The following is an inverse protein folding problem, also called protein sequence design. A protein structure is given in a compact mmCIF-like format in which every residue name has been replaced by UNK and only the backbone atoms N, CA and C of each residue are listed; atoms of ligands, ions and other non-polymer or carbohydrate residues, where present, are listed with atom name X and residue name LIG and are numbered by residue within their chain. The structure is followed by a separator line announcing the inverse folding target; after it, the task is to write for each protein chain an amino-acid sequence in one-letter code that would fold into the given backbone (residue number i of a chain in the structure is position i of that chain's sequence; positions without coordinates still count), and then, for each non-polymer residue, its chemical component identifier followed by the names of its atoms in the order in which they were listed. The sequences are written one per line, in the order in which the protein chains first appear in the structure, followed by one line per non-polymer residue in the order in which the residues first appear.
data_IF_228141977308
#
_entry.id   IF_228141977308
#
_cell.length_a   1.000
_cell.length_b   1.000
_cell.length_c   1.000
_cell.angle_alpha   90.00
_cell.angle_beta   90.00
_cell.angle_gamma   90.00
#
_symmetry.space_group_name_H-M   'P 1'
#
loop_
_entity.id
_entity.type
_entity.pdbx_description
1 polymer ?
#
# COMPACT_ATOMS: atom_id res chain seq x y z
N UNK A 1 39.30 -14.18 -34.67
CA UNK A 1 38.97 -13.90 -33.00
C UNK A 1 37.39 -14.80 -33.16
N UNK A 2 36.61 -15.66 -32.60
CA UNK A 2 35.67 -16.21 -32.50
C UNK A 2 34.50 -15.46 -31.31
N UNK A 3 34.06 -14.97 -32.49
CA UNK A 3 32.45 -14.48 -31.58
C UNK A 3 31.83 -15.10 -30.78
N UNK A 4 31.99 -14.98 -29.36
CA UNK A 4 31.84 -15.32 -28.31
C UNK A 4 29.80 -14.49 -28.08
N UNK A 5 29.34 -15.87 -28.98
CA UNK A 5 27.65 -15.16 -28.71
C UNK A 5 27.07 -15.00 -27.93
N UNK A 6 27.56 -15.60 -26.48
CA UNK A 6 27.20 -15.59 -24.94
C UNK A 6 27.25 -14.47 -24.22
N UNK A 7 28.40 -13.40 -24.90
CA UNK A 7 28.27 -11.81 -24.82
C UNK A 7 26.51 -11.29 -25.44
N UNK A 8 26.82 -11.62 -26.43
CA UNK A 8 25.72 -10.61 -27.30
C UNK A 8 24.06 -11.15 -26.98
N UNK A 9 24.06 -11.93 -26.35
CA UNK A 9 22.51 -12.63 -25.83
C UNK A 9 22.35 -12.11 -24.66
N UNK A 10 23.00 -11.39 -23.75
CA UNK A 10 22.44 -10.86 -22.54
C UNK A 10 21.93 -9.77 -22.32
N UNK A 11 21.76 -8.59 -22.97
CA UNK A 11 21.00 -7.56 -22.76
C UNK A 11 20.05 -7.51 -22.35
N UNK A 12 18.79 -8.19 -22.52
CA UNK A 12 17.58 -8.24 -21.88
C UNK A 12 17.66 -8.77 -20.30
N UNK A 13 18.20 -10.05 -19.81
CA UNK A 13 18.14 -10.25 -18.45
C UNK A 13 18.37 -9.45 -17.28
N UNK A 14 19.21 -8.41 -17.97
CA UNK A 14 20.33 -7.62 -16.85
C UNK A 14 19.51 -6.11 -16.60
N UNK A 15 18.81 -6.08 -17.63
CA UNK A 15 17.66 -4.55 -17.37
C UNK A 15 16.08 -5.47 -16.93
N UNK A 16 15.65 -6.33 -16.76
CA UNK A 16 14.39 -6.74 -16.29
C UNK A 16 14.77 -6.69 -14.59
N UNK A 17 15.70 -6.90 -14.17
CA UNK A 17 15.87 -7.22 -12.55
C UNK A 17 15.59 -5.73 -11.67
N UNK A 18 16.03 -4.82 -12.41
CA UNK A 18 15.90 -3.63 -11.58
C UNK A 18 14.22 -3.52 -11.77
N UNK A 19 13.62 -2.93 -12.60
CA UNK A 19 12.19 -3.18 -12.83
C UNK A 19 11.08 -4.13 -11.53
N UNK A 20 11.85 -5.17 -11.42
CA UNK A 20 10.90 -6.16 -10.98
C UNK A 20 11.27 -5.44 -8.96
N UNK A 21 12.36 -5.24 -8.79
CA UNK A 21 12.59 -5.30 -7.29
C UNK A 21 12.13 -3.97 -7.33
N UNK A 22 12.19 -2.67 -7.77
CA UNK A 22 11.52 -1.48 -8.07
C UNK A 22 9.93 -1.60 -7.51
N UNK A 23 9.38 -2.59 -8.83
CA UNK A 23 7.84 -2.42 -8.35
C UNK A 23 7.65 -3.46 -7.28
N UNK A 24 8.62 -4.39 -6.65
CA UNK A 24 7.98 -5.24 -5.69
C UNK A 24 8.30 -3.93 -4.12
N UNK A 25 9.10 -3.48 -3.91
CA UNK A 25 9.23 -1.89 -2.72
C UNK A 25 8.47 -0.98 -3.10
N UNK A 26 7.53 -0.49 -4.53
CA UNK A 26 6.87 0.09 -4.36
C UNK A 26 5.54 -0.21 -3.96
N UNK A 27 5.15 -1.71 -3.79
CA UNK A 27 3.98 -2.00 -3.52
C UNK A 27 3.99 -2.71 -1.72
N UNK A 28 5.19 -2.90 -1.46
CA UNK A 28 5.61 -2.90 -0.29
C UNK A 28 5.29 -1.74 0.46
N UNK A 29 6.01 -0.31 0.17
CA UNK A 29 5.77 0.57 0.69
C UNK A 29 3.91 1.44 0.18
N UNK A 30 3.36 1.00 -0.73
CA UNK A 30 2.37 1.17 -0.57
C UNK A 30 1.16 0.32 0.17
N UNK A 31 1.56 -0.55 0.68
CA UNK A 31 0.90 -1.54 1.75
C UNK A 31 1.46 -1.38 3.35
N UNK A 32 2.47 -0.65 3.19
CA UNK A 32 2.93 -0.13 4.36
C UNK A 32 2.00 1.44 4.75
N UNK A 33 1.98 1.75 3.73
CA UNK A 33 1.26 3.22 3.85
C UNK A 33 -0.36 3.28 4.04
N UNK A 34 -1.00 2.12 3.37
CA UNK A 34 -2.36 1.86 3.73
C UNK A 34 -2.54 1.32 5.29
N UNK A 35 -1.39 0.38 5.79
CA UNK A 35 -1.66 0.05 6.89
C UNK A 35 -1.56 1.35 8.12
N UNK A 36 -0.38 2.18 8.00
CA UNK A 36 -0.75 3.22 8.53
C UNK A 36 -1.79 3.88 8.73
N UNK A 37 -2.38 4.38 7.34
CA UNK A 37 -3.56 4.86 7.78
C UNK A 37 -4.96 4.08 8.47
N UNK A 38 -5.13 2.43 8.29
CA UNK A 38 -5.58 1.56 8.96
C UNK A 38 -5.64 2.11 10.29
N UNK A 39 -4.50 1.90 10.51
CA UNK A 39 -4.27 2.38 12.37
C UNK A 39 -4.54 3.20 13.13
N UNK A 40 -4.01 4.24 12.14
CA UNK A 40 -4.85 6.03 12.14
C UNK A 40 -5.96 5.65 12.52
N UNK A 41 -6.74 5.18 11.72
CA UNK A 41 -8.15 5.51 11.89
C UNK A 41 -9.23 4.82 12.84
N UNK A 42 -8.33 3.51 13.21
CA UNK A 42 -8.57 2.50 14.66
C UNK A 42 -8.11 3.99 15.70
N UNK A 43 -7.29 4.27 15.69
CA UNK A 43 -7.01 5.04 17.08
C UNK A 43 -8.31 6.00 16.48
N UNK A 44 -8.31 7.09 15.46
CA UNK A 44 -9.29 8.21 15.58
C UNK A 44 -10.72 7.51 15.90
N UNK A 45 -10.73 6.67 15.28
CA UNK A 45 -12.42 6.41 15.87
C UNK A 45 -12.28 5.93 17.09
N UNK A 46 -11.40 5.71 17.88
CA UNK A 46 -11.34 4.93 19.30
C UNK A 46 -11.54 6.20 20.21
N UNK A 47 -10.63 7.21 19.86
CA UNK A 47 -10.35 8.59 20.64
C UNK A 47 -12.07 9.01 20.47
N UNK A 48 -13.10 8.84 19.10
CA UNK A 48 -14.33 9.30 19.27
C UNK A 48 -15.13 8.13 19.58
N UNK A 49 -14.97 7.57 20.44
CA UNK A 49 -15.57 6.50 20.77
C UNK A 49 -16.60 5.55 20.12
N UNK A 50 -16.33 5.36 18.89
CA UNK A 50 -16.90 4.98 17.56
C UNK A 50 -15.92 3.39 17.63
N UNK A 51 -17.06 2.22 17.23
CA UNK A 51 -16.08 0.90 16.74
C UNK A 51 -15.15 1.13 15.54
N UNK A 52 -14.19 1.25 16.81
CA UNK A 52 -12.59 1.05 16.37
C UNK A 52 -12.31 -0.04 15.63
N UNK A 53 -12.99 -1.23 15.70
CA UNK A 53 -12.61 -2.45 15.13
C UNK A 53 -13.24 -2.40 13.74
N UNK A 54 -14.14 -2.08 13.67
CA UNK A 54 -14.98 -1.70 12.51
C UNK A 54 -14.33 -0.70 11.27
N UNK A 55 -14.30 0.08 11.88
CA UNK A 55 -13.58 1.35 10.91
C UNK A 55 -12.33 1.08 10.57
N UNK A 56 -11.35 0.42 11.20
CA UNK A 56 -9.72 -0.37 10.82
C UNK A 56 -10.08 -1.43 10.06
N UNK A 57 -11.46 -2.55 10.31
CA UNK A 57 -11.32 -3.31 9.48
C UNK A 57 -11.63 -2.75 8.09
N UNK A 58 -12.86 -1.87 8.01
CA UNK A 58 -12.98 -1.65 6.25
C UNK A 58 -12.03 -0.81 5.96
N UNK A 59 -11.16 -0.07 6.61
CA UNK A 59 -10.09 0.51 5.80
C UNK A 59 -9.40 -0.14 5.25
N UNK A 60 -8.95 -1.46 6.33
CA UNK A 60 -7.94 -2.48 5.87
C UNK A 60 -8.32 -3.11 4.54
N UNK A 61 -9.52 -3.71 4.74
CA UNK A 61 -9.95 -4.53 3.28
C UNK A 61 -10.27 -3.81 2.12
N UNK A 62 -10.89 -2.68 2.44
CA UNK A 62 -11.09 -1.76 1.23
C UNK A 62 -10.38 -0.26 1.45
N UNK A 63 -9.37 -0.21 1.14
CA UNK A 63 -8.17 0.78 1.60
C UNK A 63 -8.98 2.36 1.18
N UNK A 64 -9.30 2.69 0.11
CA UNK A 64 -9.49 3.58 -0.85
C UNK A 64 -11.24 3.99 -0.21
N UNK A 65 -12.07 3.07 -0.68
CA UNK A 65 -13.65 3.35 -0.33
C UNK A 65 -13.92 3.39 1.01
N UNK A 66 -12.91 2.51 2.13
CA UNK A 66 -12.96 2.15 3.43
C UNK A 66 -12.61 3.95 3.73
N UNK A 67 -11.43 3.99 3.75
CA UNK A 67 -11.34 5.94 4.18
C UNK A 67 -12.01 7.00 3.93
N UNK A 68 -12.49 6.84 2.46
CA UNK A 68 -13.51 7.69 2.09
C UNK A 68 -15.21 8.15 3.31
N UNK A 69 -15.42 6.32 3.53
CA UNK A 69 -16.57 6.22 3.92
C UNK A 69 -16.42 7.06 5.34
N UNK A 70 -14.73 5.87 5.79
CA UNK A 70 -14.21 6.76 7.83
C UNK A 70 -14.38 8.70 7.41
N UNK A 71 -13.72 8.91 6.48
CA UNK A 71 -13.95 10.65 6.66
C UNK A 71 -14.86 11.24 6.43
N UNK A 72 -16.39 10.85 5.90
CA UNK A 72 -17.48 11.47 5.86
C UNK A 72 -18.72 11.30 7.22
N UNK A 73 -18.34 9.77 7.50
CA UNK A 73 -18.97 9.68 8.46
C UNK A 73 -18.30 9.97 10.19
N UNK A 74 -16.92 10.60 10.40
CA UNK A 74 -16.28 10.79 11.32
C UNK A 74 -16.58 12.71 11.80
N UNK A 75 -17.20 12.96 10.15
CA UNK A 75 -17.63 14.49 10.21
C UNK A 75 -18.46 14.69 10.87
N UNK A 76 -19.67 14.02 11.18
CA UNK A 76 -20.69 13.89 12.00
C UNK A 76 -20.06 14.15 13.38
N UNK A 77 -19.08 13.65 13.90
CA UNK A 77 -18.61 13.19 15.26
C UNK A 77 -17.09 14.26 15.66
N UNK A 78 -17.47 15.50 15.74
CA UNK A 78 -16.16 16.09 15.95
C UNK A 78 -15.46 15.84 17.67
N UNK A 79 -14.15 16.33 17.38
CA UNK A 79 -13.52 15.78 18.55
C UNK A 79 -13.54 16.90 19.67
#
# INVERSE_FOLDING_TARGET
MPVVLGEIATPFQATASGSAVGFWLFLLGLYVAFLLIALWVYQDARIRGMNSLFWFAIVFLVPVFGLVAYLIYRRDRPL
#
